data_IF_517154640442
#
_entry.id   IF_517154640442
#
_cell.length_a   1.000
_cell.length_b   1.000
_cell.length_c   1.000
_cell.angle_alpha   90.00
_cell.angle_beta   90.00
_cell.angle_gamma   90.00
#
_symmetry.space_group_name_H-M   'P 1'
#
loop_
_entity.id
_entity.type
_entity.pdbx_description
1 polymer ?
#
# COMPACT_ATOMS: atom_id res chain seq x y z
N UNK A 1 -75.00 -11.85 -21.89
CA UNK A 1 -75.36 -12.84 -21.09
C UNK A 1 -74.20 -13.98 -20.75
N UNK A 2 -74.24 -14.52 -19.63
CA UNK A 2 -73.12 -14.88 -18.70
C UNK A 2 -72.04 -15.63 -19.23
N UNK A 3 -71.14 -15.50 -18.62
CA UNK A 3 -70.62 -16.11 -17.69
C UNK A 3 -68.85 -16.17 -17.02
N UNK A 4 -68.82 -15.65 -15.86
CA UNK A 4 -67.36 -16.17 -14.83
C UNK A 4 -66.98 -17.45 -15.13
N UNK A 5 -65.60 -17.42 -15.41
CA UNK A 5 -64.57 -18.47 -14.52
C UNK A 5 -63.33 -17.80 -13.96
N UNK A 6 -62.83 -18.62 -12.81
CA UNK A 6 -61.54 -18.01 -12.31
C UNK A 6 -60.98 -19.46 -12.75
N UNK A 7 -59.67 -18.55 -12.71
CA UNK A 7 -58.62 -20.32 -12.25
C UNK A 7 -57.39 -19.27 -11.95
N UNK A 8 -57.12 -19.23 -10.81
CA UNK A 8 -55.95 -19.49 -9.83
C UNK A 8 -54.84 -19.74 -10.29
N UNK A 9 -53.75 -20.24 -10.48
CA UNK A 9 -52.69 -21.10 -10.67
C UNK A 9 -50.98 -20.49 -10.22
N UNK A 10 -50.74 -20.53 -9.15
CA UNK A 10 -49.23 -19.41 -9.02
C UNK A 10 -47.82 -20.33 -9.41
N UNK A 11 -47.27 -19.39 -9.03
CA UNK A 11 -45.33 -20.39 -9.19
C UNK A 11 -45.25 -20.52 -10.98
N UNK A 12 -43.99 -19.39 -11.29
CA UNK A 12 -42.86 -20.29 -11.05
C UNK A 12 -41.73 -18.63 -11.93
N UNK A 13 -40.87 -18.49 -10.44
CA UNK A 13 -39.83 -17.73 -10.99
C UNK A 13 -38.90 -18.12 -12.30
N UNK A 14 -38.58 -17.17 -13.14
CA UNK A 14 -37.57 -17.29 -13.79
C UNK A 14 -36.91 -15.86 -13.93
N UNK A 15 -36.08 -15.30 -13.03
CA UNK A 15 -35.57 -14.39 -13.25
C UNK A 15 -34.30 -14.61 -14.62
N UNK A 16 -34.14 -14.23 -15.70
CA UNK A 16 -33.20 -14.76 -16.29
C UNK A 16 -33.03 -13.35 -17.67
N UNK A 17 -31.86 -12.94 -17.54
CA UNK A 17 -31.64 -11.80 -17.89
C UNK A 17 -31.63 -10.12 -17.81
N UNK A 18 -30.20 -10.34 -16.90
CA UNK A 18 -30.04 -8.29 -17.32
C UNK A 18 -28.30 -8.02 -17.59
N UNK A 19 -27.85 -8.18 -18.41
CA UNK A 19 -26.55 -7.58 -19.05
C UNK A 19 -25.37 -7.69 -18.15
N UNK A 20 -24.83 -8.30 -19.09
CA UNK A 20 -22.98 -8.41 -18.91
C UNK A 20 -22.66 -7.11 -19.47
N UNK A 21 -22.09 -6.00 -17.86
CA UNK A 21 -21.92 -5.49 -17.88
C UNK A 21 -20.33 -4.85 -17.68
N UNK A 22 -19.41 -4.81 -18.97
CA UNK A 22 -17.86 -4.79 -19.09
C UNK A 22 -17.38 -3.60 -17.82
N UNK A 23 -17.51 -3.92 -16.48
CA UNK A 23 -17.08 -2.64 -16.10
C UNK A 23 -15.46 -2.01 -16.25
N UNK A 24 -15.00 -1.65 -17.55
CA UNK A 24 -13.87 -1.31 -17.96
C UNK A 24 -12.98 -0.27 -16.54
N UNK A 25 -12.57 -0.76 -15.61
CA UNK A 25 -12.08 0.11 -14.97
C UNK A 25 -10.73 1.00 -15.57
N UNK A 26 -11.21 1.68 -15.95
CA UNK A 26 -9.88 2.42 -16.08
C UNK A 26 -8.96 2.63 -15.27
N UNK A 27 -7.87 1.97 -15.22
CA UNK A 27 -6.82 1.97 -13.87
C UNK A 27 -6.38 3.31 -14.16
N UNK A 28 -6.69 4.69 -14.26
CA UNK A 28 -5.37 5.90 -14.45
C UNK A 28 -4.67 5.48 -13.68
N UNK A 29 -3.02 5.30 -14.22
CA UNK A 29 -2.22 5.30 -13.69
C UNK A 29 -1.76 6.08 -12.70
N UNK A 30 -1.38 5.72 -11.69
CA UNK A 30 -1.48 6.57 -10.42
C UNK A 30 0.22 6.98 -10.60
N UNK A 31 -0.19 7.99 -11.28
CA UNK A 31 1.26 8.58 -11.85
C UNK A 31 1.33 9.70 -10.47
N UNK A 32 2.75 9.12 -9.87
CA UNK A 32 3.36 10.04 -8.80
C UNK A 32 3.99 11.49 -9.42
N UNK A 33 3.42 12.40 -8.84
CA UNK A 33 4.13 13.85 -9.48
C UNK A 33 5.76 13.98 -8.94
N UNK A 34 6.76 14.12 -9.79
CA UNK A 34 8.32 14.09 -9.41
C UNK A 34 8.78 15.61 -10.09
N UNK A 35 10.07 15.74 -9.24
CA UNK A 35 11.07 17.01 -9.68
C UNK A 35 12.83 15.77 -10.00
N UNK A 36 12.50 15.16 -9.51
CA UNK A 36 13.74 14.13 -9.62
C UNK A 36 14.96 14.62 -9.07
N UNK A 37 14.72 14.94 -7.69
CA UNK A 37 16.15 15.51 -6.53
C UNK A 37 15.99 14.66 -5.59
N UNK A 38 17.64 14.55 -5.27
CA UNK A 38 17.49 13.89 -3.90
C UNK A 38 18.09 15.14 -2.92
N UNK A 39 17.34 15.12 -1.90
CA UNK A 39 17.21 16.04 -0.86
C UNK A 39 17.50 15.73 0.24
N UNK A 40 18.45 16.93 1.20
CA UNK A 40 18.88 16.82 2.36
C UNK A 40 17.81 17.83 3.76
N UNK A 41 17.84 18.07 4.70
CA UNK A 41 17.37 19.12 5.60
C UNK A 41 18.63 19.48 5.94
N UNK A 42 18.38 21.29 6.35
CA UNK A 42 19.33 21.98 6.47
C UNK A 42 19.12 22.13 8.08
N UNK A 43 20.33 21.88 8.65
CA UNK A 43 20.41 22.41 10.06
C UNK A 43 21.66 23.22 10.24
N UNK A 44 21.51 23.87 11.29
CA UNK A 44 21.94 25.91 11.68
C UNK A 44 23.61 25.18 11.56
N UNK A 45 23.92 24.47 11.17
CA UNK A 45 25.61 24.30 10.69
C UNK A 45 26.11 24.28 9.21
N UNK A 46 24.97 23.69 8.64
CA UNK A 46 24.59 23.67 7.14
C UNK A 46 24.54 25.09 6.71
N UNK A 47 23.32 25.50 7.44
CA UNK A 47 23.41 27.13 6.82
C UNK A 47 23.94 27.80 7.20
N UNK A 48 24.92 27.99 7.88
CA UNK A 48 26.35 29.16 8.08
C UNK A 48 26.95 29.06 7.10
N UNK A 49 27.25 27.21 6.81
CA UNK A 49 28.01 27.03 5.97
C UNK A 49 27.40 27.15 4.29
N UNK A 50 26.63 27.50 3.97
CA UNK A 50 25.86 28.05 2.84
C UNK A 50 25.95 29.38 3.07
N UNK A 51 25.97 30.13 4.11
CA UNK A 51 25.93 31.53 4.20
C UNK A 51 24.51 32.04 4.16
N UNK A 52 23.70 30.99 4.24
CA UNK A 52 22.41 31.54 4.19
C UNK A 52 21.52 32.17 4.87
N UNK A 53 20.07 33.33 5.03
CA UNK A 53 20.12 34.20 5.35
C UNK A 53 19.25 33.60 6.88
N UNK A 54 18.30 32.58 6.18
CA UNK A 54 17.72 31.59 6.99
C UNK A 54 17.63 30.20 7.06
N UNK A 55 17.42 29.57 8.22
CA UNK A 55 17.81 28.04 8.91
C UNK A 55 16.34 27.49 8.42
N UNK A 56 16.40 27.40 6.98
CA UNK A 56 14.82 27.38 6.36
C UNK A 56 15.05 26.83 4.47
N UNK A 57 14.35 25.98 4.28
CA UNK A 57 14.53 25.49 2.64
C UNK A 57 15.09 23.96 3.08
N UNK A 58 15.33 23.16 1.32
CA UNK A 58 16.21 21.80 1.34
C UNK A 58 17.12 21.73 0.48
N UNK A 59 18.17 21.33 0.90
CA UNK A 59 19.39 21.67 -0.03
C UNK A 59 19.16 20.24 -1.13
N UNK A 60 19.23 20.66 -1.69
CA UNK A 60 19.46 19.35 -3.21
C UNK A 60 21.33 18.75 -3.29
N UNK A 61 20.97 17.59 -2.70
CA UNK A 61 21.97 16.46 -2.44
C UNK A 61 22.47 15.50 -4.00
N UNK A 62 21.47 15.47 -4.84
CA UNK A 62 21.21 14.82 -5.99
C UNK A 62 20.54 15.83 -6.74
N UNK A 63 20.87 15.59 -8.35
CA UNK A 63 19.54 15.74 -9.34
C UNK A 63 19.66 14.42 -10.20
N UNK A 64 18.54 13.95 -10.33
CA UNK A 64 18.39 12.36 -11.53
C UNK A 64 18.76 13.09 -12.84
N UNK A 65 19.27 12.25 -13.62
CA UNK A 65 19.67 12.43 -14.93
C UNK A 65 18.21 12.34 -15.57
N UNK A 66 18.38 12.82 -16.60
CA UNK A 66 17.00 13.19 -17.70
C UNK A 66 15.59 13.73 -16.76
N UNK A 67 16.05 13.88 -15.73
CA UNK A 67 14.78 15.05 -14.65
C UNK A 67 14.77 15.74 -15.25
N UNK A 68 13.21 16.14 -14.60
CA UNK A 68 12.80 17.89 -14.44
C UNK A 68 13.42 18.57 -14.24
N UNK A 69 14.48 18.25 -12.96
CA UNK A 69 15.30 18.92 -12.20
C UNK A 69 16.23 19.42 -13.25
N UNK A 70 16.93 18.26 -13.71
CA UNK A 70 18.15 18.92 -14.58
C UNK A 70 18.15 19.66 -15.94
N UNK A 71 16.61 19.05 -16.40
CA UNK A 71 16.44 20.53 -17.79
C UNK A 71 16.17 21.67 -17.32
N UNK A 72 15.90 21.44 -15.80
CA UNK A 72 14.92 22.74 -15.68
C UNK A 72 16.68 23.82 -14.88
N UNK A 73 17.85 22.83 -14.72
CA UNK A 73 18.61 23.65 -14.59
C UNK A 73 19.46 23.62 -12.82
N UNK A 74 18.54 22.72 -12.38
CA UNK A 74 18.74 22.65 -10.59
C UNK A 74 20.43 21.87 -11.03
N UNK A 75 20.64 22.25 -9.82
CA UNK A 75 22.53 21.68 -9.19
C UNK A 75 22.53 20.97 -7.77
N UNK A 76 23.48 20.41 -8.23
CA UNK A 76 23.76 19.76 -6.85
C UNK A 76 24.49 21.17 -5.48
N UNK A 77 23.91 21.18 -4.32
CA UNK A 77 24.19 22.39 -3.60
C UNK A 77 23.40 23.50 -3.69
N UNK A 78 22.52 23.65 -4.34
CA UNK A 78 21.17 24.30 -4.63
C UNK A 78 20.63 24.19 -3.16
N UNK A 79 20.01 24.98 -2.61
CA UNK A 79 19.02 25.25 -1.68
C UNK A 79 17.23 26.00 -1.89
N UNK A 80 16.87 24.89 -2.54
CA UNK A 80 15.24 25.42 -2.49
C UNK A 80 14.84 26.10 -0.99
N UNK A 81 14.29 27.74 -1.47
CA UNK A 81 13.91 28.73 -0.18
C UNK A 81 12.24 28.40 -0.30
N UNK A 82 11.96 28.68 -1.66
CA UNK A 82 9.91 28.84 -2.06
C UNK A 82 9.86 28.35 -3.30
N UNK A 83 8.42 27.63 -2.99
CA UNK A 83 7.83 26.55 -3.78
C UNK A 83 6.37 27.59 -4.30
N UNK A 84 6.90 28.03 -5.82
CA UNK A 84 5.67 28.73 -6.52
C UNK A 84 5.39 30.09 -5.43
N UNK A 85 6.52 30.84 -4.56
CA UNK A 85 6.02 31.74 -3.47
C UNK A 85 5.58 31.40 -2.26
N UNK A 86 5.85 30.08 -1.92
CA UNK A 86 4.85 29.58 -0.71
C UNK A 86 6.50 28.68 -0.26
N UNK A 87 6.84 29.72 1.15
CA UNK A 87 8.10 29.14 1.85
C UNK A 87 8.30 27.78 2.04
N UNK A 88 9.52 27.22 1.65
CA UNK A 88 9.99 25.79 2.42
C UNK A 88 10.68 25.86 3.52
N UNK A 89 10.03 25.03 4.51
CA UNK A 89 10.29 24.97 5.67
C UNK A 89 11.09 23.79 6.36
N UNK A 90 10.91 22.69 5.51
CA UNK A 90 11.84 21.37 5.34
C UNK A 90 11.04 20.64 4.16
N UNK A 91 11.74 19.20 4.14
CA UNK A 91 11.85 18.43 2.87
C UNK A 91 10.43 17.32 3.23
N UNK A 92 10.02 17.49 4.24
CA UNK A 92 8.33 16.74 4.32
C UNK A 92 7.46 17.55 3.36
N UNK A 93 7.58 19.17 3.81
CA UNK A 93 7.07 20.24 2.83
C UNK A 93 7.08 20.30 1.50
N UNK A 94 8.28 20.06 1.39
CA UNK A 94 9.02 20.31 -0.30
C UNK A 94 8.31 19.07 -0.98
N UNK A 95 7.89 18.23 -0.49
CA UNK A 95 8.13 16.65 -1.00
C UNK A 95 6.35 16.63 -1.21
N UNK A 96 5.55 17.13 -0.13
CA UNK A 96 4.31 17.61 -0.10
C UNK A 96 3.74 18.59 -1.60
N UNK A 97 4.30 19.55 -1.57
CA UNK A 97 4.32 20.27 -2.10
C UNK A 97 4.18 19.76 -3.89
N UNK A 98 5.30 18.96 -4.12
CA UNK A 98 5.65 18.77 -5.48
C UNK A 98 4.87 17.75 -6.05
N UNK A 99 4.25 16.40 -4.75
CA UNK A 99 2.87 15.39 -5.00
C UNK A 99 1.63 16.03 -5.42
N UNK A 100 1.58 16.96 -4.25
CA UNK A 100 0.28 17.98 -4.80
C UNK A 100 0.14 19.06 -6.35
N UNK A 101 0.91 19.42 -6.74
CA UNK A 101 1.09 19.43 -8.01
C UNK A 101 1.45 18.12 -9.15
N UNK A 102 0.38 19.00 -9.83
CA UNK A 102 -0.29 18.18 -10.99
C UNK A 102 1.10 17.95 -12.27
N UNK A 103 1.59 16.98 -12.58
CA UNK A 103 2.37 16.62 -13.53
C UNK A 103 2.19 17.17 -14.71
N UNK A 104 2.85 17.81 -16.08
CA UNK A 104 2.67 19.10 -16.48
C UNK A 104 3.09 20.60 -16.35
N UNK A 105 2.51 20.34 -15.13
CA UNK A 105 2.73 22.13 -14.54
C UNK A 105 4.13 22.64 -14.43
N UNK A 106 4.09 23.77 -14.63
CA UNK A 106 5.53 24.80 -14.70
C UNK A 106 5.42 25.31 -13.18
N UNK A 107 6.20 25.34 -12.37
CA UNK A 107 6.33 25.60 -10.99
C UNK A 107 7.34 26.49 -10.86
N UNK A 108 7.66 27.75 -10.01
CA UNK A 108 8.33 28.86 -9.92
C UNK A 108 9.43 27.99 -8.70
N UNK A 109 10.29 27.84 -8.73
CA UNK A 109 11.50 27.76 -7.15
C UNK A 109 11.92 29.15 -7.54
N UNK A 110 12.59 29.38 -5.68
CA UNK A 110 13.31 29.98 -5.64
C UNK A 110 14.35 29.45 -4.57
N UNK A 111 15.53 29.31 -5.30
CA UNK A 111 16.75 28.77 -5.17
C UNK A 111 17.65 29.46 -4.01
N UNK A 112 19.00 29.08 -3.26
CA UNK A 112 20.03 30.01 -3.09
C UNK A 112 21.34 28.97 -4.01
N UNK A 113 21.62 29.79 -4.81
CA UNK A 113 22.96 29.60 -4.99
C UNK A 113 24.42 30.47 -5.00
N UNK A 114 25.56 30.09 -4.99
CA UNK A 114 26.67 30.97 -4.71
C UNK A 114 26.58 31.74 -4.20
N UNK A 115 25.64 32.28 -3.17
CA UNK A 115 25.73 33.08 -2.17
C UNK A 115 24.17 34.36 -2.84
N UNK A 116 23.37 33.65 -3.77
CA UNK A 116 22.26 34.52 -4.02
C UNK A 116 21.32 33.61 -4.73
N UNK A 117 20.09 34.40 -4.63
CA UNK A 117 18.65 33.68 -4.72
C UNK A 117 18.33 33.64 -6.28
N UNK A 118 18.26 32.97 -6.96
CA UNK A 118 17.70 32.99 -8.31
C UNK A 118 16.51 31.79 -8.01
N UNK A 119 15.19 32.60 -9.25
CA UNK A 119 14.15 31.65 -9.81
C UNK A 119 14.69 31.04 -11.04
N UNK A 120 14.36 29.82 -10.88
CA UNK A 120 14.55 28.49 -11.44
C UNK A 120 12.69 27.81 -12.05
N UNK A 121 12.80 27.83 -13.02
CA UNK A 121 11.49 27.44 -13.29
C UNK A 121 11.31 26.01 -13.81
N UNK A 122 10.56 25.04 -13.10
CA UNK A 122 10.78 23.76 -13.48
C UNK A 122 9.32 22.96 -13.89
N UNK A 123 9.47 22.23 -14.40
CA UNK A 123 8.24 21.34 -15.06
C UNK A 123 7.95 19.92 -14.61
N UNK A 124 6.87 20.39 -13.63
CA UNK A 124 6.67 18.84 -12.87
C UNK A 124 6.57 17.49 -13.85
N UNK A 125 7.60 16.17 -13.69
CA UNK A 125 7.23 15.54 -14.26
C UNK A 125 6.12 14.43 -13.54
N UNK A 126 6.07 13.33 -14.76
CA UNK A 126 4.89 12.53 -13.95
C UNK A 126 6.09 11.11 -14.24
N UNK A 127 6.21 10.63 -13.17
CA UNK A 127 6.86 9.14 -12.64
C UNK A 127 5.84 8.41 -12.87
N UNK A 128 5.89 7.51 -13.98
CA UNK A 128 5.09 6.67 -14.28
C UNK A 128 6.30 5.44 -13.53
N UNK A 129 5.26 5.28 -12.10
CA UNK A 129 5.91 4.07 -10.89
C UNK A 129 5.56 2.62 -12.23
N UNK A 130 6.36 2.12 -12.19
CA UNK A 130 6.65 0.67 -12.64
C UNK A 130 5.12 0.08 -12.01
N UNK A 131 4.05 -0.42 -12.64
CA UNK A 131 3.14 -1.11 -12.32
C UNK A 131 4.26 -1.78 -11.42
N UNK A 132 4.22 -2.71 -10.45
CA UNK A 132 4.82 -3.83 -9.69
C UNK A 132 4.36 -4.97 -10.67
N UNK A 133 3.11 -5.12 -11.80
CA UNK A 133 3.06 -6.14 -12.22
C UNK A 133 2.42 -5.22 -13.79
N UNK A 134 3.27 -4.88 -14.68
CA UNK A 134 2.68 -4.68 -16.26
C UNK A 134 1.57 -5.50 -16.99
N UNK A 135 0.52 -4.78 -17.05
CA UNK A 135 -0.66 -5.10 -18.05
C UNK A 135 -1.68 -6.47 -17.56
N UNK A 136 -2.56 -6.85 -18.11
CA UNK A 136 -3.48 -7.87 -17.91
C UNK A 136 -2.68 -9.19 -18.22
N UNK A 137 -2.59 -9.98 -17.78
CA UNK A 137 -2.06 -11.11 -17.63
C UNK A 137 -0.79 -11.43 -17.73
N UNK A 138 -0.43 -12.40 -16.72
CA UNK A 138 1.09 -13.00 -16.68
C UNK A 138 1.49 -13.63 -17.92
N UNK A 139 2.66 -13.17 -18.45
CA UNK A 139 3.55 -14.33 -19.68
C UNK A 139 4.83 -13.82 -19.19
N UNK A 140 5.29 -15.01 -18.01
CA UNK A 140 6.84 -14.30 -17.68
C UNK A 140 7.69 -15.32 -19.35
N UNK A 141 8.34 -14.65 -20.25
CA UNK A 141 9.32 -15.37 -20.66
C UNK A 141 10.18 -16.25 -19.52
N UNK A 142 10.44 -17.02 -20.15
CA UNK A 142 11.09 -18.31 -19.30
C UNK A 142 12.21 -17.72 -19.00
N UNK A 143 12.46 -16.93 -18.04
CA UNK A 143 14.06 -16.52 -17.10
C UNK A 143 15.16 -17.58 -17.39
N UNK A 144 16.18 -17.48 -17.89
CA UNK A 144 17.14 -18.57 -18.26
C UNK A 144 17.78 -19.21 -16.85
N UNK A 145 17.89 -20.35 -16.67
CA UNK A 145 17.92 -20.72 -15.37
C UNK A 145 19.61 -19.94 -14.61
N UNK A 146 18.93 -19.17 -13.45
CA UNK A 146 19.92 -18.38 -13.00
C UNK A 146 20.76 -19.22 -11.77
N UNK A 147 21.91 -19.53 -12.43
CA UNK A 147 23.28 -20.07 -11.53
C UNK A 147 22.91 -19.58 -10.32
N UNK A 148 23.36 -20.51 -9.23
CA UNK A 148 22.89 -19.25 -7.88
C UNK A 148 24.04 -19.00 -7.21
N UNK A 149 24.20 -17.43 -7.83
CA UNK A 149 25.20 -17.16 -6.73
C UNK A 149 25.33 -16.83 -5.29
N UNK A 150 25.48 -17.66 -4.47
CA UNK A 150 25.79 -17.72 -2.96
C UNK A 150 26.68 -16.33 -2.37
N UNK A 151 25.60 -15.17 -2.89
CA UNK A 151 26.38 -13.61 -2.05
C UNK A 151 25.65 -14.02 -0.40
N UNK A 152 26.69 -14.28 0.42
CA UNK A 152 26.20 -13.76 1.91
C UNK A 152 25.76 -12.41 2.11
N UNK A 153 25.33 -11.95 2.11
CA UNK A 153 24.46 -10.71 2.72
C UNK A 153 24.58 -10.67 4.10
N UNK A 154 25.65 -9.99 4.72
CA UNK A 154 25.57 -10.24 6.21
C UNK A 154 24.38 -9.68 6.84
N UNK A 155 24.33 -9.91 8.06
CA UNK A 155 23.03 -9.56 9.26
C UNK A 155 22.94 -8.13 9.18
N UNK A 156 22.47 -7.13 8.36
CA UNK A 156 21.45 -5.89 8.55
C UNK A 156 20.80 -5.96 9.06
N UNK A 157 19.96 -5.22 10.27
CA UNK A 157 18.65 -5.31 10.85
C UNK A 157 17.77 -4.96 10.02
N UNK A 158 17.14 -6.09 9.76
CA UNK A 158 15.78 -5.37 8.78
C UNK A 158 14.93 -4.52 9.87
N UNK A 159 15.01 -3.01 9.22
CA UNK A 159 13.70 -2.26 9.50
C UNK A 159 12.29 -2.72 8.65
N UNK A 160 11.84 -3.34 10.06
CA UNK A 160 10.21 -3.89 9.13
C UNK A 160 9.51 -3.30 8.16
N UNK A 161 9.81 -3.90 6.90
CA UNK A 161 8.95 -3.95 5.69
C UNK A 161 7.72 -5.40 6.82
N UNK A 162 6.84 -4.54 7.31
CA UNK A 162 5.57 -5.53 7.91
C UNK A 162 4.69 -6.23 6.95
N UNK A 163 5.60 -7.46 6.40
CA UNK A 163 4.32 -8.13 5.54
C UNK A 163 3.28 -8.41 6.81
N UNK A 164 2.45 -7.62 6.63
CA UNK A 164 0.94 -7.74 6.89
C UNK A 164 0.22 -8.61 6.25
N UNK A 165 0.01 -10.36 6.81
CA UNK A 165 -0.38 -11.09 5.94
C UNK A 165 -1.92 -10.74 6.35
N UNK A 166 -2.14 -10.07 5.00
CA UNK A 166 -3.81 -9.20 5.58
C UNK A 166 -4.66 -10.07 4.85
N UNK A 167 -4.57 -11.41 4.84
CA UNK A 167 -5.47 -12.06 4.41
C UNK A 167 -5.92 -12.97 5.31
N UNK A 168 -5.45 -13.54 6.48
CA UNK A 168 -5.80 -14.02 7.77
C UNK A 168 -6.32 -12.80 8.57
N UNK A 169 -5.45 -11.95 8.50
CA UNK A 169 -5.37 -10.59 9.69
C UNK A 169 -4.34 -10.86 10.79
N UNK A 170 -4.00 -12.06 10.54
CA UNK A 170 -2.71 -12.11 11.82
C UNK A 170 -1.54 -11.58 11.79
N UNK A 171 -0.62 -10.94 12.95
CA UNK A 171 0.59 -10.59 12.55
C UNK A 171 1.43 -11.57 13.63
N UNK A 172 2.06 -11.95 12.75
CA UNK A 172 2.76 -13.07 12.82
C UNK A 172 4.76 -13.21 12.90
N UNK A 173 5.26 -14.28 13.28
CA UNK A 173 6.70 -13.99 13.20
C UNK A 173 7.35 -15.55 12.84
N UNK A 174 8.37 -16.04 12.37
CA UNK A 174 8.54 -17.08 12.17
C UNK A 174 9.06 -17.56 13.77
N UNK A 175 8.95 -18.90 13.75
CA UNK A 175 9.73 -19.89 14.94
C UNK A 175 10.70 -20.55 14.67
N UNK A 176 12.20 -20.33 15.11
CA UNK A 176 13.10 -21.76 14.91
C UNK A 176 13.87 -21.49 16.45
N UNK A 177 14.89 -22.88 16.18
CA UNK A 177 15.47 -23.30 16.99
C UNK A 177 14.21 -23.46 18.55
N UNK A 178 15.34 -22.87 19.99
CA UNK A 178 14.84 -23.22 21.18
C UNK A 178 13.29 -22.82 21.47
N UNK A 179 12.86 -21.37 20.52
CA UNK A 179 11.79 -20.83 20.96
C UNK A 179 10.52 -22.07 20.28
N UNK A 180 10.81 -22.94 19.21
CA UNK A 180 9.89 -23.68 18.24
C UNK A 180 9.77 -24.79 19.43
N UNK A 181 10.89 -24.94 20.34
CA UNK A 181 10.40 -26.35 21.26
C UNK A 181 9.67 -25.95 21.97
N UNK A 182 9.84 -24.72 22.41
CA UNK A 182 9.12 -24.00 23.74
C UNK A 182 7.92 -24.10 23.28
N UNK A 183 7.01 -24.37 22.07
CA UNK A 183 5.63 -24.10 21.87
C UNK A 183 5.30 -25.45 21.65
N UNK A 184 6.32 -26.28 21.90
CA UNK A 184 6.12 -27.75 21.29
C UNK A 184 6.46 -28.27 19.72
N UNK A 185 6.94 -27.06 18.78
CA UNK A 185 7.10 -27.37 17.35
C UNK A 185 8.26 -27.12 16.86
N UNK A 186 8.98 -27.83 15.34
CA UNK A 186 9.92 -28.35 14.92
C UNK A 186 10.13 -26.45 13.90
N UNK A 187 9.33 -26.20 13.69
CA UNK A 187 9.11 -24.63 13.03
C UNK A 187 7.71 -25.00 12.76
N UNK A 188 7.22 -23.45 12.44
CA UNK A 188 6.39 -22.90 12.40
C UNK A 188 5.79 -21.16 12.66
N UNK A 189 4.80 -20.85 12.64
CA UNK A 189 4.80 -19.42 12.02
C UNK A 189 4.07 -18.67 13.93
N UNK A 190 4.38 -18.37 14.69
CA UNK A 190 3.42 -17.61 15.73
C UNK A 190 2.69 -16.52 15.75
N UNK A 191 1.61 -17.03 15.43
CA UNK A 191 0.98 -15.62 15.90
C UNK A 191 1.17 -14.61 16.94
N UNK A 192 1.78 -13.21 16.92
CA UNK A 192 1.63 -12.70 17.85
C UNK A 192 0.13 -11.76 18.15
N UNK A 193 -0.09 -11.32 17.09
CA UNK A 193 -1.80 -10.65 17.32
C UNK A 193 -2.68 -11.08 16.09
N UNK A 194 -3.62 -10.87 16.46
CA UNK A 194 -5.06 -11.07 15.22
C UNK A 194 -5.76 -9.71 15.86
N UNK A 195 -6.19 -9.22 14.12
CA UNK A 195 -7.16 -8.15 13.92
C UNK A 195 -8.18 -8.36 14.22
N UNK A 196 -8.85 -7.64 14.98
CA UNK A 196 -10.46 -7.53 14.79
C UNK A 196 -11.40 -7.24 13.91
N UNK A 197 -12.40 -8.35 13.58
CA UNK A 197 -13.05 -8.51 12.49
C UNK A 197 -12.50 -9.42 11.05
N UNK A 198 -11.47 -9.65 11.79
CA UNK A 198 -10.66 -10.49 10.29
C UNK A 198 -10.99 -11.83 9.91
N UNK A 199 -10.68 -12.64 8.94
CA UNK A 199 -10.95 -14.60 8.97
C UNK A 199 -10.04 -15.28 10.02
N UNK A 200 -9.19 -15.03 10.68
CA UNK A 200 -8.34 -15.12 11.10
C UNK A 200 -9.17 -15.34 12.68
N UNK A 201 -9.68 -14.02 13.11
CA UNK A 201 -10.20 -13.99 14.27
C UNK A 201 -11.99 -15.08 14.39
N UNK A 202 -12.42 -14.95 13.52
CA UNK A 202 -13.71 -14.86 12.86
C UNK A 202 -13.87 -17.02 13.24
N UNK A 203 -12.44 -17.47 13.10
CA UNK A 203 -11.81 -18.46 12.81
C UNK A 203 -11.51 -18.63 14.34
N UNK A 204 -11.53 -18.39 15.25
CA UNK A 204 -10.81 -18.79 16.46
C UNK A 204 -9.73 -18.51 16.80
N UNK A 205 -8.85 -18.02 15.74
CA UNK A 205 -7.13 -18.10 15.88
C UNK A 205 -6.86 -17.21 17.33
N UNK A 206 -6.04 -17.00 17.71
CA UNK A 206 -5.70 -16.42 19.12
C UNK A 206 -4.77 -15.85 19.13
N UNK A 207 -3.55 -15.10 19.43
CA UNK A 207 -2.50 -14.65 19.77
C UNK A 207 -1.86 -16.41 20.86
N UNK A 208 -0.32 -16.31 20.20
CA UNK A 208 -0.04 -17.45 21.06
C UNK A 208 -0.05 -18.75 20.41
N UNK A 209 -0.95 -18.88 19.46
CA UNK A 209 -1.62 -19.88 18.61
C UNK A 209 0.14 -20.27 17.70
N UNK A 210 0.66 -21.27 16.84
CA UNK A 210 1.53 -21.87 16.48
C UNK A 210 1.55 -21.90 14.97
N UNK A 211 1.15 -21.70 14.27
CA UNK A 211 0.10 -22.18 12.85
C UNK A 211 1.81 -22.82 11.85
N UNK A 212 1.29 -24.54 11.71
CA UNK A 212 2.05 -25.14 11.61
C UNK A 212 1.64 -25.78 9.59
N UNK A 213 0.79 -25.39 9.78
CA UNK A 213 0.07 -26.26 7.83
C UNK A 213 -1.04 -25.07 7.37
N UNK A 214 -0.94 -24.55 6.31
CA UNK A 214 -2.16 -24.25 5.60
C UNK A 214 -2.43 -24.50 4.58
N UNK A 215 -3.77 -25.27 4.60
CA UNK A 215 -4.40 -26.59 3.83
C UNK A 215 -3.42 -27.73 3.82
N UNK A 216 -2.97 -28.62 2.59
CA UNK A 216 -1.93 -29.36 2.91
C UNK A 216 -0.73 -29.28 2.91
N UNK A 217 -0.14 -27.70 2.90
CA UNK A 217 1.03 -27.08 3.29
C UNK A 217 1.80 -27.13 4.16
N UNK A 218 2.68 -27.35 4.94
CA UNK A 218 3.53 -26.75 5.63
C UNK A 218 3.99 -25.42 5.88
N UNK A 219 4.12 -24.37 6.35
CA UNK A 219 4.88 -23.36 6.79
C UNK A 219 5.35 -22.91 7.52
N UNK A 220 6.95 -22.46 7.15
CA UNK A 220 7.88 -22.21 8.38
C UNK A 220 7.85 -20.72 8.46
N UNK A 221 7.13 -19.89 7.42
CA UNK A 221 7.48 -18.41 7.26
C UNK A 221 6.28 -17.56 6.99
N UNK A 222 5.79 -16.55 7.77
CA UNK A 222 4.44 -15.43 7.51
C UNK A 222 4.81 -15.14 5.74
N UNK A 223 5.85 -15.28 4.85
CA UNK A 223 5.85 -15.46 3.71
C UNK A 223 5.14 -16.85 2.99
N UNK A 224 4.96 -18.01 2.96
CA UNK A 224 3.98 -18.92 3.07
C UNK A 224 2.97 -18.87 3.42
N UNK A 225 2.45 -18.26 4.82
CA UNK A 225 1.04 -18.02 4.98
C UNK A 225 0.50 -16.95 3.60
N UNK A 226 1.24 -15.96 3.52
CA UNK A 226 0.40 -14.63 3.07
C UNK A 226 0.24 -14.92 1.25
N UNK A 227 1.48 -16.02 0.64
CA UNK A 227 1.27 -16.53 -0.63
C UNK A 227 0.50 -17.93 -0.94
N UNK A 228 0.32 -18.69 0.12
CA UNK A 228 -0.20 -19.73 0.15
C UNK A 228 -2.15 -19.21 0.21
N UNK A 229 -2.63 -18.07 1.17
CA UNK A 229 -3.70 -17.62 1.33
C UNK A 229 -4.39 -16.42 0.25
N UNK A 230 -3.44 -16.06 -0.25
CA UNK A 230 -3.73 -15.62 -2.02
C UNK A 230 -3.90 -16.77 -3.06
N UNK A 231 -3.61 -17.41 -3.20
CA UNK A 231 -4.10 -18.61 -3.98
C UNK A 231 -5.40 -19.65 -3.51
N UNK A 232 -5.44 -19.44 -2.46
CA UNK A 232 -6.77 -19.94 -1.99
C UNK A 232 -8.08 -19.45 -1.27
N UNK A 233 -7.83 -17.89 -1.92
CA UNK A 233 -9.06 -16.96 -1.80
C UNK A 233 -10.58 -17.68 -2.04
N UNK A 234 -11.54 -16.69 -1.43
CA UNK A 234 -12.34 -17.11 -1.88
C UNK A 234 -13.44 -18.68 -1.56
N UNK A 235 -12.03 -19.43 -0.65
CA UNK A 235 -12.50 -20.60 0.10
C UNK A 235 -12.26 -21.06 1.12
N UNK A 236 -13.02 -21.75 2.17
CA UNK A 236 -12.65 -22.04 3.34
C UNK A 236 -11.19 -23.42 3.68
N UNK A 237 -10.51 -22.61 4.00
CA UNK A 237 -9.47 -23.47 4.16
C UNK A 237 -8.94 -24.13 5.74
N UNK A 238 -8.71 -25.19 5.84
CA UNK A 238 -8.01 -25.82 6.87
C UNK A 238 -6.45 -25.57 7.37
N UNK A 239 -6.55 -24.91 8.41
CA UNK A 239 -5.17 -24.09 9.09
C UNK A 239 -4.79 -24.99 10.32
N UNK A 240 -3.45 -25.72 10.60
CA UNK A 240 -3.26 -26.72 11.60
C UNK A 240 -2.68 -25.71 12.21
N UNK A 241 -2.25 -25.33 13.35
CA UNK A 241 -1.98 -24.76 14.62
C UNK A 241 -1.79 -25.72 15.94
N UNK A 242 -0.79 -24.86 16.20
CA UNK A 242 -0.46 -25.15 17.92
C UNK A 242 -0.83 -24.48 18.67
N UNK A 243 -1.66 -24.92 19.85
CA UNK A 243 -2.04 -24.15 21.40
C UNK A 243 -1.90 -24.75 22.56
N UNK A 244 -1.33 -23.93 23.25
CA UNK A 244 -0.98 -25.36 24.60
C UNK A 244 -0.07 -26.70 24.23
N UNK A 245 1.24 -26.32 23.27
CA UNK A 245 1.55 -27.85 22.81
C UNK A 245 0.36 -29.18 22.53
N UNK A 246 -1.04 -28.55 22.46
CA UNK A 246 -2.07 -29.78 21.20
C UNK A 246 -1.97 -29.06 20.25
N UNK A 247 -2.15 -29.54 18.98
CA UNK A 247 -2.16 -29.98 17.82
C UNK A 247 -3.78 -29.87 17.02
N UNK A 248 -4.65 -28.48 16.87
CA UNK A 248 -5.79 -28.27 16.10
C UNK A 248 -5.95 -27.78 14.88
N UNK A 249 -6.92 -28.18 14.68
CA UNK A 249 -7.04 -27.32 13.16
C UNK A 249 -8.58 -26.45 13.05
N UNK A 250 -8.13 -25.13 12.34
CA UNK A 250 -9.55 -24.46 12.32
C UNK A 250 -9.47 -24.29 10.89
N UNK A 251 -10.93 -24.36 10.24
CA UNK A 251 -11.61 -23.73 9.56
C UNK A 251 -11.82 -22.22 8.95
N UNK A 252 -10.78 -21.90 8.11
CA UNK A 252 -10.52 -20.44 8.23
C UNK A 252 -11.36 -19.42 6.99
N UNK A 253 -12.26 -19.47 6.38
CA UNK A 253 -13.00 -18.66 5.59
C UNK A 253 -12.39 -17.47 4.61
N UNK A 254 -11.82 -17.93 4.02
CA UNK A 254 -11.16 -16.80 3.21
C UNK A 254 -12.03 -15.60 2.18
N UNK A 255 -12.68 -14.79 3.05
CA UNK A 255 -13.59 -14.49 1.91
C UNK A 255 -12.95 -12.42 1.28
N UNK A 256 -13.58 -12.26 0.04
CA UNK A 256 -12.85 -11.28 -0.65
C UNK A 256 -13.34 -9.70 0.25
N UNK A 257 -14.23 -9.63 1.05
CA UNK A 257 -14.66 -8.73 1.84
C UNK A 257 -13.75 -8.18 2.82
N UNK A 258 -13.37 -9.09 3.41
CA UNK A 258 -12.15 -8.29 4.52
C UNK A 258 -10.99 -7.48 4.32
N UNK A 259 -10.70 -7.34 2.85
CA UNK A 259 -9.99 -6.52 2.23
C UNK A 259 -10.92 -5.03 2.10
N UNK A 260 -12.54 -4.80 1.82
CA UNK A 260 -13.08 -4.01 1.66
C UNK A 260 -13.00 -2.97 2.97
N UNK A 261 -13.74 -3.39 3.56
CA UNK A 261 -13.68 -2.99 4.84
C UNK A 261 -13.04 -2.21 5.98
N UNK A 262 -11.43 -2.65 5.97
CA UNK A 262 -10.90 -2.06 6.56
C UNK A 262 -10.14 -0.67 6.00
N UNK A 263 -10.84 -0.82 4.42
CA UNK A 263 -10.30 0.98 3.83
C UNK A 263 -11.01 1.72 4.22
N UNK A 264 -12.07 1.42 4.10
CA UNK A 264 -13.37 2.76 4.58
C UNK A 264 -14.13 3.11 6.15
N UNK A 265 -13.55 2.12 6.80
CA UNK A 265 -13.91 2.72 7.80
C UNK A 265 -13.46 3.66 9.25
N UNK A 266 -11.83 4.00 8.37
CA UNK A 266 -10.83 4.25 9.57
C UNK A 266 -10.98 6.41 8.41
N UNK A 267 -11.76 6.01 7.55
CA UNK A 267 -11.84 8.31 6.69
C UNK A 267 -13.27 8.16 6.41
N UNK A 268 -14.00 7.64 6.63
CA UNK A 268 -15.93 8.00 6.44
C UNK A 268 -16.52 7.76 7.62
N UNK A 269 -16.55 7.95 8.87
CA UNK A 269 -17.64 8.27 9.70
C UNK A 269 -18.49 9.36 8.80
N UNK A 270 -19.48 9.11 8.54
CA UNK A 270 -20.68 10.39 7.76
C UNK A 270 -20.90 10.88 9.35
N UNK A 271 -20.32 12.22 9.11
CA UNK A 271 -21.00 13.36 10.26
C UNK A 271 -22.29 12.86 10.22
N UNK A 272 -23.30 12.42 11.58
CA UNK A 272 -24.69 12.29 11.66
C UNK A 272 -25.41 13.57 11.75
N UNK A 273 -24.66 15.44 11.53
CA UNK A 273 -25.17 15.78 10.86
C UNK A 273 -25.12 16.32 9.71
N UNK A 274 -24.47 15.86 8.82
CA UNK A 274 -24.41 16.19 7.51
C UNK A 274 -25.40 16.15 6.82
N UNK A 275 -26.51 17.48 6.56
CA UNK A 275 -27.86 17.37 5.32
C UNK A 275 -27.12 16.68 4.17
N UNK A 276 -28.50 15.92 3.65
CA UNK A 276 -28.11 15.80 2.04
C UNK A 276 -27.44 17.25 1.10
N UNK A 277 -26.71 17.09 0.06
CA UNK A 277 -26.38 17.93 -0.76
C UNK A 277 -27.44 18.33 -1.49
N UNK A 278 -29.02 17.29 -1.54
CA UNK A 278 -30.29 17.40 -2.54
C UNK A 278 -30.68 18.26 -2.11
N UNK A 279 -30.94 19.04 -1.00
CA UNK A 279 -31.86 20.10 -0.76
C UNK A 279 -31.48 21.63 -0.46
N UNK A 280 -30.60 22.05 -1.81
CA UNK A 280 -30.17 23.29 -1.91
C UNK A 280 -30.50 24.02 -3.61
N UNK A 281 -30.98 23.05 -3.85
CA UNK A 281 -31.36 24.05 -5.52
C UNK A 281 -33.16 24.14 -5.11
N UNK A 282 -33.93 24.62 -3.89
CA UNK A 282 -35.29 24.90 -4.07
C UNK A 282 -34.94 26.33 -2.99
N UNK A 283 -33.99 27.41 -3.07
CA UNK A 283 -33.83 28.72 -2.25
C UNK A 283 -32.80 29.43 -3.62
N UNK A 284 -33.37 29.77 -4.51
CA UNK A 284 -32.63 30.36 -5.73
C UNK A 284 -34.18 30.76 -6.39
#
# INVERSE_FOLDING_TARGET
>A
MRTIETALLVSTLAVSGMLAGQVKVATTPMSSSFIGVGIQEIDSERAKTLKLREEAGVEITRVDPDSPAEKAGLKTGDVVLQYNGQRVEGIEQFSRMVHETPAGREVKLEIWRNGASQSVTVKVGARRMPKPFPGDGFSLAPMPPMERFDVRIPDVPRSYMSWRSAALGVEAESLEGQLAEYFGVKEGVLVRSVTKGSAGEKAGIKAGDVITRVDESKVATPADISSRVRTLRGKSVPVVLMRDRKEMTLSVALDDQDRADWFWERKLAPNPQAKPITAIQQEL
#
